data_IF_769486779072
#
_entry.id   IF_769486779072
#
_cell.length_a   1.000
_cell.length_b   1.000
_cell.length_c   1.000
_cell.angle_alpha   90.00
_cell.angle_beta   90.00
_cell.angle_gamma   90.00
#
_symmetry.space_group_name_H-M   'P 1'
#
loop_
_entity.id
_entity.type
_entity.pdbx_description
1 polymer ?
#
# COMPACT_ATOMS: atom_id res chain seq x y z
N UNK A 1 30.09 -2.38 -16.66
CA UNK A 1 28.22 -2.15 -17.33
C UNK A 1 28.13 -2.96 -17.33
N UNK A 2 26.86 -3.70 -16.01
CA UNK A 2 25.76 -4.81 -16.17
C UNK A 2 25.23 -4.22 -17.59
N UNK A 3 25.03 -5.21 -18.40
CA UNK A 3 24.14 -5.11 -19.66
C UNK A 3 22.74 -5.87 -19.88
N UNK A 4 21.82 -5.05 -19.60
CA UNK A 4 20.59 -5.22 -19.04
C UNK A 4 19.98 -5.59 -20.52
N UNK A 5 19.56 -6.51 -20.55
CA UNK A 5 19.23 -7.53 -21.80
C UNK A 5 17.73 -8.17 -21.97
N UNK A 6 17.27 -7.93 -22.81
CA UNK A 6 16.27 -8.89 -22.84
C UNK A 6 16.21 -10.91 -23.32
N UNK A 7 15.57 -11.03 -21.87
CA UNK A 7 16.01 -13.15 -22.07
C UNK A 7 14.79 -13.32 -21.91
N UNK A 8 14.68 -14.94 -22.73
CA UNK A 8 13.62 -16.17 -22.39
C UNK A 8 13.84 -16.32 -20.95
N UNK A 9 12.65 -16.44 -20.17
CA UNK A 9 12.92 -16.54 -18.03
C UNK A 9 11.71 -17.41 -18.10
N UNK A 10 11.74 -18.68 -17.67
CA UNK A 10 11.08 -19.29 -17.23
C UNK A 10 10.50 -18.93 -15.74
N UNK A 11 9.09 -18.48 -15.82
CA UNK A 11 9.05 -17.64 -13.99
C UNK A 11 8.76 -19.26 -13.36
N UNK A 12 8.97 -19.02 -12.18
CA UNK A 12 8.65 -20.33 -11.52
C UNK A 12 7.67 -20.70 -10.53
N UNK A 13 6.95 -21.08 -10.16
CA UNK A 13 5.94 -21.58 -9.45
C UNK A 13 6.37 -21.26 -7.97
N UNK A 14 6.29 -20.12 -7.38
CA UNK A 14 6.35 -20.37 -6.04
C UNK A 14 5.72 -20.93 -5.06
N UNK A 15 4.64 -21.29 -5.56
CA UNK A 15 3.51 -22.12 -4.44
C UNK A 15 2.08 -20.50 -4.06
N UNK A 16 1.44 -20.94 -3.77
CA UNK A 16 0.06 -19.97 -3.09
C UNK A 16 0.05 -20.41 -1.69
N UNK A 17 -0.37 -19.46 -1.02
CA UNK A 17 -0.58 -19.73 0.82
C UNK A 17 -2.20 -20.26 0.51
N UNK A 18 -2.35 -20.99 1.30
CA UNK A 18 -3.86 -21.85 1.65
C UNK A 18 -4.92 -21.03 2.90
N UNK A 19 -4.01 -20.29 3.07
CA UNK A 19 -5.13 -18.91 3.67
C UNK A 19 -4.38 -17.71 4.50
N UNK A 20 -5.55 -17.14 4.57
CA UNK A 20 -4.65 -15.80 5.22
C UNK A 20 -3.82 -16.10 6.58
N UNK A 21 -2.81 -15.49 7.38
CA UNK A 21 -2.62 -15.69 8.77
C UNK A 21 -3.79 -15.11 9.47
N UNK A 22 -4.22 -15.39 10.63
CA UNK A 22 -5.09 -14.93 11.42
C UNK A 22 -3.77 -13.73 12.40
N UNK A 23 -4.32 -12.52 12.92
CA UNK A 23 -3.57 -11.71 13.52
C UNK A 23 -4.49 -11.68 15.33
N UNK A 24 -3.77 -12.00 16.09
CA UNK A 24 -4.13 -12.88 17.23
C UNK A 24 -4.76 -10.99 17.73
N UNK A 25 -5.79 -11.48 18.60
CA UNK A 25 -6.47 -10.38 19.85
C UNK A 25 -5.89 -9.22 20.45
N UNK A 26 -4.24 -10.21 21.29
CA UNK A 26 -3.29 -9.98 21.83
C UNK A 26 -2.59 -8.98 21.00
N UNK A 27 -2.21 -8.75 19.48
CA UNK A 27 -1.41 -7.93 19.16
C UNK A 27 -2.24 -6.49 18.84
N UNK A 28 -3.51 -6.54 18.31
CA UNK A 28 -4.55 -5.56 18.40
C UNK A 28 -4.45 -4.82 20.01
N UNK A 29 -4.25 -5.61 20.92
CA UNK A 29 -4.28 -5.14 22.43
C UNK A 29 -3.24 -4.46 22.28
N UNK A 30 -1.90 -5.09 21.96
CA UNK A 30 -0.77 -4.39 22.06
C UNK A 30 -0.50 -2.69 20.91
N UNK A 31 -1.05 -2.78 20.07
CA UNK A 31 -1.27 -2.02 19.10
C UNK A 31 -2.05 -0.67 19.60
N UNK A 32 -3.34 -0.75 20.65
CA UNK A 32 -3.74 0.01 21.10
C UNK A 32 -3.14 0.48 22.44
N UNK A 33 -2.49 0.38 23.04
CA UNK A 33 -1.31 0.59 24.08
C UNK A 33 0.06 1.49 24.13
N UNK A 34 0.18 0.93 22.18
CA UNK A 34 1.15 1.93 21.56
C UNK A 34 0.79 2.89 21.18
N UNK A 35 -0.50 3.01 21.18
CA UNK A 35 -1.27 4.66 20.04
C UNK A 35 -1.63 5.39 21.82
N UNK A 36 -1.87 4.42 22.85
CA UNK A 36 -2.25 5.41 23.84
C UNK A 36 -0.74 6.31 24.41
N UNK A 37 0.14 5.58 24.26
CA UNK A 37 2.02 5.99 24.82
C UNK A 37 1.82 7.02 23.67
N UNK A 38 1.59 6.79 22.40
CA UNK A 38 2.40 7.92 21.63
C UNK A 38 1.46 9.20 21.53
N UNK A 39 -0.20 9.02 22.07
CA UNK A 39 -0.84 10.10 22.66
C UNK A 39 -0.63 10.98 23.48
N UNK A 40 0.08 10.14 24.79
CA UNK A 40 0.65 10.70 25.99
C UNK A 40 1.96 11.48 25.91
N UNK A 41 2.68 11.03 24.37
CA UNK A 41 4.28 11.74 24.54
C UNK A 41 3.78 12.99 23.88
N UNK A 42 2.52 13.07 22.92
CA UNK A 42 2.02 14.01 21.98
C UNK A 42 1.08 14.80 23.15
N UNK A 43 1.23 14.52 24.36
CA UNK A 43 0.06 15.31 25.49
C UNK A 43 -1.67 15.35 24.74
N UNK A 44 -1.65 14.56 24.31
CA UNK A 44 -3.21 14.21 23.82
C UNK A 44 -4.16 13.78 25.27
N UNK A 45 -4.84 14.05 25.66
CA UNK A 45 -6.14 13.77 26.70
C UNK A 45 -6.79 12.76 25.85
N UNK A 46 -7.38 12.82 24.38
CA UNK A 46 -7.95 11.86 23.81
C UNK A 46 -7.42 11.65 22.77
N UNK A 47 -7.46 10.48 22.01
CA UNK A 47 -7.12 10.00 20.62
C UNK A 47 -8.49 10.00 19.67
N UNK A 48 -8.96 10.62 18.76
CA UNK A 48 -9.97 10.17 18.25
C UNK A 48 -10.06 9.93 16.43
N UNK A 49 -10.44 8.88 16.57
CA UNK A 49 -10.20 7.89 14.90
C UNK A 49 -11.04 8.06 14.09
N UNK A 50 -11.57 8.74 12.68
CA UNK A 50 -12.18 8.67 12.35
C UNK A 50 -11.63 7.69 11.01
N UNK A 51 -12.61 6.75 10.82
CA UNK A 51 -12.85 5.98 9.33
C UNK A 51 -13.94 6.39 8.22
N UNK A 52 -13.78 5.90 7.12
CA UNK A 52 -14.88 6.09 6.30
C UNK A 52 -14.64 4.73 5.34
N UNK A 53 -15.57 4.96 3.95
CA UNK A 53 -15.20 3.78 3.34
C UNK A 53 -14.13 3.48 2.19
N UNK A 54 -13.55 5.17 2.01
CA UNK A 54 -11.79 4.91 1.95
C UNK A 54 -10.77 5.05 2.93
N UNK A 55 -11.16 5.13 3.73
CA UNK A 55 -10.28 5.69 4.88
C UNK A 55 -10.10 5.01 6.31
N UNK A 56 -10.62 3.87 6.25
CA UNK A 56 -10.03 3.02 7.26
C UNK A 56 -9.50 2.53 7.68
N UNK A 57 -7.77 2.62 7.08
CA UNK A 57 -6.57 1.65 7.29
C UNK A 57 -6.30 1.72 9.21
N UNK A 58 -6.39 3.04 9.68
CA UNK A 58 -5.78 3.58 10.93
C UNK A 58 -6.65 2.50 11.69
N UNK A 59 -7.93 3.55 11.93
CA UNK A 59 -9.31 1.67 12.57
C UNK A 59 -8.84 0.58 12.46
N UNK A 60 -9.17 -0.03 11.27
CA UNK A 60 -8.71 -1.29 10.81
C UNK A 60 -7.60 -1.89 11.62
N UNK A 61 -6.11 -1.06 11.27
CA UNK A 61 -4.98 -1.41 11.97
C UNK A 61 -5.22 -1.84 13.67
N UNK A 62 -5.77 -0.31 14.05
CA UNK A 62 -5.70 -0.70 15.70
C UNK A 62 -6.74 -1.45 16.54
N UNK A 63 -8.33 -1.78 15.51
CA UNK A 63 -8.92 -2.80 16.03
C UNK A 63 -9.59 -4.20 14.96
N UNK A 64 -9.03 -4.51 13.75
CA UNK A 64 -9.62 -5.00 13.23
C UNK A 64 -10.92 -4.93 12.46
N UNK A 65 -11.39 -4.10 12.77
CA UNK A 65 -12.42 -3.31 12.18
C UNK A 65 -12.56 -2.43 10.91
N UNK A 66 -13.68 -2.93 10.56
CA UNK A 66 -13.11 -2.15 8.09
C UNK A 66 -15.06 -1.86 8.91
N UNK A 67 -15.12 -0.41 8.70
CA UNK A 67 -16.11 0.11 8.39
C UNK A 67 -16.46 0.60 7.10
N UNK A 68 -16.20 -0.23 6.14
CA UNK A 68 -15.94 0.31 4.85
C UNK A 68 -17.68 0.61 3.77
N UNK A 69 -18.52 0.37 4.89
CA UNK A 69 -19.98 0.26 4.10
C UNK A 69 -20.60 1.56 4.89
N UNK A 70 -20.23 1.71 6.40
CA UNK A 70 -20.56 3.22 6.38
C UNK A 70 -19.21 4.05 7.13
N UNK A 71 -18.61 4.65 8.13
CA UNK A 71 -18.32 5.58 8.83
C UNK A 71 -18.23 4.84 10.10
N UNK A 72 -17.15 5.14 10.94
CA UNK A 72 -17.23 4.68 12.29
C UNK A 72 -15.99 5.96 13.40
N UNK A 73 -16.19 6.39 14.24
CA UNK A 73 -15.48 7.11 15.26
C UNK A 73 -15.02 6.19 16.05
N UNK A 74 -14.02 6.37 16.59
CA UNK A 74 -13.28 5.39 17.71
C UNK A 74 -12.81 6.75 18.83
N UNK A 75 -13.32 6.73 20.29
CA UNK A 75 -12.61 7.22 21.14
C UNK A 75 -11.09 6.75 21.58
N UNK A 76 -10.13 6.86 21.87
CA UNK A 76 -9.38 6.78 22.68
C UNK A 76 -8.77 7.22 24.14
N UNK A 77 -9.36 6.88 24.75
CA UNK A 77 -8.36 7.57 26.15
C UNK A 77 -7.23 6.57 26.97
N UNK A 78 -6.93 7.67 27.99
CA UNK A 78 -5.07 7.18 28.47
C UNK A 78 -5.46 5.79 29.26
N UNK A 79 -6.91 5.24 29.70
CA UNK A 79 -7.52 4.33 30.08
C UNK A 79 -9.00 3.52 29.62
N UNK A 80 -8.88 2.62 30.53
CA UNK A 80 -10.61 1.78 29.95
C UNK A 80 -10.44 1.41 28.44
N UNK A 81 -11.88 0.64 28.15
CA UNK A 81 -11.78 -0.01 26.53
C UNK A 81 -12.49 1.25 25.63
N UNK A 82 -11.82 1.11 24.65
CA UNK A 82 -11.91 2.36 23.49
C UNK A 82 -13.77 2.24 23.54
N UNK A 83 -14.20 3.66 22.93
CA UNK A 83 -15.69 3.88 22.49
C UNK A 83 -15.58 3.55 21.21
N UNK A 84 -16.16 2.71 20.61
CA UNK A 84 -16.56 2.99 18.57
C UNK A 84 -17.97 3.16 18.21
N UNK A 85 -18.07 4.24 18.18
CA UNK A 85 -19.36 4.67 17.19
C UNK A 85 -19.43 4.53 15.99
N UNK A 86 -20.70 3.57 15.79
CA UNK A 86 -21.08 2.56 14.21
C UNK A 86 -22.24 3.13 14.25
N UNK A 87 -22.82 3.09 12.73
CA UNK A 87 -24.22 3.32 12.36
C UNK A 87 -25.07 2.12 12.26
N UNK A 88 -26.24 2.02 11.48
CA UNK A 88 -27.15 0.97 11.70
C UNK A 88 -27.02 -0.52 11.41
N UNK A 89 -25.90 -0.41 9.89
CA UNK A 89 -25.47 -1.38 9.40
C UNK A 89 -24.31 -2.05 9.92
N UNK A 90 -23.26 -1.37 10.45
CA UNK A 90 -21.91 -1.46 10.91
C UNK A 90 -21.92 -2.02 12.53
N UNK A 91 -22.90 -1.25 13.13
CA UNK A 91 -23.10 -2.09 14.73
C UNK A 91 -22.82 -3.48 14.78
N UNK A 92 -23.20 -4.31 14.00
CA UNK A 92 -23.44 -5.53 14.01
C UNK A 92 -21.88 -5.76 13.82
N UNK A 93 -21.57 -5.98 12.25
CA UNK A 93 -20.22 -5.93 12.54
C UNK A 93 -18.82 -5.73 13.79
N UNK A 94 -19.18 -4.37 14.12
CA UNK A 94 -18.51 -4.24 15.23
C UNK A 94 -18.15 -4.72 15.97
N UNK A 95 -19.01 -6.13 16.75
CA UNK A 95 -18.96 -7.09 17.66
C UNK A 95 -18.25 -8.18 17.14
N UNK A 96 -17.95 -8.52 16.00
CA UNK A 96 -17.05 -9.26 15.27
C UNK A 96 -15.61 -9.19 15.68
N UNK A 97 -15.20 -7.67 15.69
CA UNK A 97 -13.53 -7.12 16.03
C UNK A 97 -12.84 -7.69 17.28
N UNK A 98 -11.87 -8.14 16.73
CA UNK A 98 -10.62 -9.05 17.67
C UNK A 98 -10.53 -7.96 18.93
N UNK A 99 -10.81 -6.95 18.85
CA UNK A 99 -10.58 -6.11 19.80
C UNK A 99 -11.45 -5.98 20.60
N UNK A 100 -11.37 -6.02 22.32
CA UNK A 100 -12.33 -5.77 23.19
C UNK A 100 -13.17 -3.93 22.71
N UNK A 101 -14.08 -3.91 22.65
CA UNK A 101 -14.61 -2.25 22.72
C UNK A 101 -15.93 -2.44 23.57
N UNK A 102 -15.69 -0.76 23.80
CA UNK A 102 -17.59 -0.44 23.57
C UNK A 102 -18.14 -0.33 22.40
N UNK A 103 -19.11 -0.74 21.73
CA UNK A 103 -19.64 -0.30 20.03
C UNK A 103 -21.09 0.65 21.24
N UNK A 104 -21.19 1.52 20.75
CA UNK A 104 -22.49 2.20 20.49
C UNK A 104 -22.74 2.41 19.43
N UNK A 105 -24.16 2.37 18.90
CA UNK A 105 -25.02 2.67 17.95
C UNK A 105 -25.19 4.42 17.54
N UNK A 106 -24.65 5.04 16.83
CA UNK A 106 -24.52 6.61 16.65
C UNK A 106 -25.47 6.39 15.16
N UNK A 107 -26.58 6.85 14.96
CA UNK A 107 -27.09 6.48 13.76
C UNK A 107 -26.82 7.57 12.62
N UNK A 108 -26.39 8.81 13.26
CA UNK A 108 -25.77 9.93 12.13
C UNK A 108 -24.66 9.53 11.21
N UNK A 109 -23.74 8.74 11.55
CA UNK A 109 -22.94 7.62 10.53
C UNK A 109 -23.38 6.87 9.41
N UNK A 110 -25.03 6.42 9.70
CA UNK A 110 -25.74 5.54 8.88
C UNK A 110 -26.13 6.30 7.35
N UNK A 111 -26.39 5.15 6.05
CA UNK A 111 -26.60 5.93 5.25
C UNK A 111 -27.65 6.11 5.37
N UNK A 112 -28.26 7.42 3.95
CA UNK A 112 -29.18 8.16 3.56
C UNK A 112 -30.76 7.53 3.84
N UNK A 113 -31.91 8.42 4.30
CA UNK A 113 -33.25 7.88 5.32
C UNK A 113 -33.14 6.44 6.06
N UNK A 114 -32.03 6.08 6.34
CA UNK A 114 -31.99 5.40 7.80
C UNK A 114 -32.67 5.99 8.96
N UNK A 115 -32.79 5.41 10.01
CA UNK A 115 -33.72 6.14 10.96
C UNK A 115 -32.44 6.25 12.19
N UNK A 116 -32.54 7.17 12.52
CA UNK A 116 -32.13 8.01 13.25
C UNK A 116 -32.85 8.89 14.80
N UNK A 117 -33.71 7.95 15.38
CA UNK A 117 -33.87 8.36 16.35
C UNK A 117 -33.56 7.93 17.73
N UNK A 118 -32.72 6.76 17.47
CA UNK A 118 -32.27 6.21 19.07
C UNK A 118 -30.86 6.41 19.49
N UNK A 119 -30.05 7.53 18.25
CA UNK A 119 -28.67 8.06 18.76
C UNK A 119 -28.93 9.13 20.34
N UNK A 120 -27.80 9.04 21.19
CA UNK A 120 -27.54 10.38 21.83
C UNK A 120 -27.10 11.38 20.79
N UNK A 121 -27.35 12.62 21.37
CA UNK A 121 -26.08 13.62 20.88
C UNK A 121 -24.71 14.00 21.26
N UNK A 122 -23.84 13.76 19.74
CA UNK A 122 -22.57 13.80 19.69
C UNK A 122 -21.89 14.18 20.73
N UNK A 123 -22.55 15.62 21.51
CA UNK A 123 -21.71 16.59 22.19
C UNK A 123 -21.67 15.71 23.59
N UNK A 124 -22.70 15.00 24.27
CA UNK A 124 -22.67 14.11 24.64
C UNK A 124 -21.97 13.14 25.09
N UNK A 125 -21.94 12.38 24.00
CA UNK A 125 -20.72 11.25 23.62
C UNK A 125 -19.36 12.00 24.36
N UNK A 126 -19.23 12.60 23.49
CA UNK A 126 -17.97 13.42 23.44
C UNK A 126 -17.13 14.04 24.62
N UNK A 127 -18.54 14.45 25.51
CA UNK A 127 -18.27 15.17 26.74
C UNK A 127 -17.47 13.79 27.79
N UNK A 128 -18.38 12.78 27.67
CA UNK A 128 -18.21 11.13 29.04
C UNK A 128 -17.07 10.62 28.00
N UNK A 129 -16.61 10.78 26.97
CA UNK A 129 -15.29 10.36 26.83
C UNK A 129 -13.68 11.54 26.80
N UNK A 130 -14.35 12.11 27.70
CA UNK A 130 -13.16 13.08 28.11
C UNK A 130 -12.92 13.91 27.41
N UNK A 131 -13.73 14.89 26.26
CA UNK A 131 -13.10 15.50 25.26
C UNK A 131 -13.97 17.09 26.02
N UNK A 132 -13.67 17.69 27.20
CA UNK A 132 -13.90 18.77 27.45
C UNK A 132 -13.28 20.21 27.93
N UNK A 133 -13.60 20.70 28.41
CA UNK A 133 -12.87 22.33 28.30
C UNK A 133 -11.60 22.14 28.47
N UNK A 134 -10.85 23.00 28.33
CA UNK A 134 -9.18 22.83 28.15
C UNK A 134 -8.64 21.64 27.36
N UNK A 135 -9.77 20.02 27.21
CA UNK A 135 -8.68 19.51 26.95
C UNK A 135 -7.80 19.11 25.67
N UNK A 136 -6.73 18.15 25.52
CA UNK A 136 -5.70 18.36 24.19
C UNK A 136 -6.75 17.38 23.46
N UNK A 137 -6.90 17.05 22.37
CA UNK A 137 -7.70 16.03 21.36
C UNK A 137 -6.50 15.59 20.24
N UNK A 138 -5.99 14.84 20.29
CA UNK A 138 -5.51 14.40 18.67
C UNK A 138 -6.66 13.65 17.51
N UNK A 139 -6.77 14.18 16.40
CA UNK A 139 -7.81 13.97 15.65
C UNK A 139 -6.62 12.57 14.55
N UNK A 140 -7.20 11.40 14.21
CA UNK A 140 -6.96 11.18 13.28
C UNK A 140 -7.95 10.79 12.00
N UNK A 141 -7.65 11.26 11.08
CA UNK A 141 -8.03 10.94 9.72
C UNK A 141 -7.33 10.05 8.99
N UNK A 142 -6.57 10.74 7.73
CA UNK A 142 -6.02 10.05 6.79
C UNK A 142 -4.78 10.71 6.22
N UNK A 143 -4.37 12.07 6.30
CA UNK A 143 -3.08 12.71 5.83
C UNK A 143 -2.58 13.59 7.31
N UNK A 144 -1.58 13.65 7.39
CA UNK A 144 -1.06 15.28 7.75
C UNK A 144 -0.80 15.70 6.90
N UNK A 145 -0.61 16.82 8.15
CA UNK A 145 -0.41 18.52 7.28
C UNK A 145 0.95 19.23 8.13
N UNK A 146 1.89 19.88 7.94
CA UNK A 146 2.78 21.19 8.23
C UNK A 146 1.55 21.87 9.15
N UNK A 147 0.42 22.39 8.93
CA UNK A 147 -0.44 23.21 9.95
C UNK A 147 -1.18 21.66 10.74
N UNK A 148 -1.16 21.45 12.25
CA UNK A 148 -2.14 20.68 12.75
C UNK A 148 -3.45 20.78 12.78
N UNK A 149 -3.73 21.99 12.89
CA UNK A 149 -4.91 22.62 12.73
C UNK A 149 -5.94 22.22 11.81
N UNK A 150 -5.40 21.53 10.59
CA UNK A 150 -6.15 21.32 9.42
C UNK A 150 -6.44 19.43 9.47
N UNK A 151 -7.57 19.27 9.67
CA UNK A 151 -8.02 17.67 10.04
C UNK A 151 -9.15 17.22 8.87
N UNK A 152 -9.04 15.76 8.44
CA UNK A 152 -9.62 15.26 7.28
C UNK A 152 -10.44 14.57 7.98
N UNK A 153 -11.84 14.83 8.49
CA UNK A 153 -12.30 14.47 9.35
C UNK A 153 -13.95 14.89 8.80
N UNK A 154 -15.21 14.43 8.84
CA UNK A 154 -16.48 15.42 8.49
C UNK A 154 -16.53 16.85 9.69
N UNK A 155 -16.73 18.20 8.74
CA UNK A 155 -17.07 18.93 9.75
C UNK A 155 -17.86 19.42 11.40
N UNK A 156 -18.68 18.59 11.03
CA UNK A 156 -19.44 17.95 12.31
C UNK A 156 -18.75 17.52 13.54
N UNK A 157 -17.70 16.46 13.16
CA UNK A 157 -17.16 16.03 14.59
C UNK A 157 -15.68 16.70 14.58
N UNK A 158 -15.41 18.19 13.20
CA UNK A 158 -14.26 18.95 14.05
C UNK A 158 -14.67 19.86 14.63
N UNK A 159 -16.00 20.41 14.55
CA UNK A 159 -16.69 21.22 15.30
C UNK A 159 -17.18 20.88 16.53
N UNK A 160 -17.71 19.86 16.87
CA UNK A 160 -18.19 19.23 17.96
C UNK A 160 -17.22 19.19 19.22
N UNK A 161 -15.91 18.56 18.47
CA UNK A 161 -14.51 18.36 19.40
C UNK A 161 -14.06 20.13 19.64
N UNK A 162 -13.79 21.25 18.41
CA UNK A 162 -13.24 22.56 19.24
C UNK A 162 -14.46 22.70 20.00
N UNK A 163 -15.45 23.04 20.05
CA UNK A 163 -16.84 23.50 20.79
C UNK A 163 -16.39 23.00 22.42
N UNK A 164 -16.63 21.12 22.21
CA UNK A 164 -16.03 20.89 23.95
C UNK A 164 -14.80 21.25 24.27
N UNK A 165 -13.93 21.36 23.55
CA UNK A 165 -12.71 22.04 24.75
C UNK A 165 -12.72 23.32 24.77
N UNK A 166 -13.14 23.73 24.08
CA UNK A 166 -13.09 25.58 23.91
C UNK A 166 -12.04 26.47 23.66
N UNK A 167 -11.40 27.76 24.07
CA UNK A 167 -10.82 28.42 24.09
C UNK A 167 -9.65 28.02 24.90
N UNK A 168 -9.78 27.18 25.45
CA UNK A 168 -8.52 27.04 26.54
C UNK A 168 -7.95 25.09 26.22
N UNK A 169 -8.52 24.62 25.51
CA UNK A 169 -7.78 23.48 25.10
C UNK A 169 -7.40 23.72 23.25
N UNK A 170 -7.49 22.40 22.47
CA UNK A 170 -6.72 21.56 21.12
C UNK A 170 -7.47 20.88 20.79
N UNK A 171 -7.94 21.15 19.23
CA UNK A 171 -7.94 19.62 18.94
C UNK A 171 -7.01 20.34 17.09
N UNK A 172 -6.02 19.19 17.12
CA UNK A 172 -5.04 18.43 16.74
C UNK A 172 -5.31 17.78 15.48
N UNK A 173 -4.42 17.22 14.21
CA UNK A 173 -3.75 16.19 13.49
C UNK A 173 -3.16 15.84 13.84
N UNK A 174 -3.20 14.36 14.34
CA UNK A 174 -2.46 13.33 15.12
C UNK A 174 -2.23 12.19 14.10
N UNK A 175 -2.24 12.35 12.84
CA UNK A 175 -2.15 11.19 11.83
C UNK A 175 -0.60 10.55 11.26
N UNK A 176 0.12 11.72 12.12
CA UNK A 176 1.71 11.60 12.25
C UNK A 176 1.70 10.08 13.52
N UNK A 177 1.11 10.16 14.56
CA UNK A 177 1.36 8.57 15.31
C UNK A 177 0.88 7.34 14.42
N UNK A 178 0.30 7.64 13.19
CA UNK A 178 -0.29 6.47 12.97
C UNK A 178 0.89 6.09 11.73
N UNK A 179 0.88 7.22 10.98
CA UNK A 179 1.91 7.40 9.60
C UNK A 179 3.01 7.90 9.12
N UNK A 180 3.80 8.49 10.17
CA UNK A 180 5.13 9.13 10.13
C UNK A 180 5.83 7.81 9.85
N UNK A 181 6.85 8.61 8.42
CA UNK A 181 7.89 7.65 7.47
C UNK A 181 8.64 7.10 8.23
N UNK A 182 9.35 7.44 9.32
CA UNK A 182 10.25 6.64 10.68
C UNK A 182 9.78 5.71 11.92
N UNK A 183 8.52 6.62 12.28
CA UNK A 183 8.04 6.09 13.45
C UNK A 183 6.28 5.50 13.69
N UNK A 184 5.90 6.16 12.62
CA UNK A 184 4.43 5.47 12.77
C UNK A 184 4.02 3.85 12.86
N UNK A 185 2.93 3.57 13.98
CA UNK A 185 1.96 3.14 14.21
C UNK A 185 2.18 1.87 13.19
N UNK A 186 2.06 2.36 12.13
CA UNK A 186 1.57 1.54 11.02
C UNK A 186 3.01 1.49 9.73
N UNK A 187 3.85 1.64 10.03
CA UNK A 187 5.11 1.80 9.37
C UNK A 187 6.13 1.06 10.01
N UNK A 188 5.60 0.14 10.66
CA UNK A 188 6.62 -0.77 11.37
C UNK A 188 5.82 -1.91 11.95
N UNK A 189 5.73 -3.11 10.83
CA UNK A 189 5.01 -4.51 11.50
C UNK A 189 5.62 -5.55 11.65
N UNK A 190 4.65 -5.76 12.68
CA UNK A 190 4.96 -7.55 13.54
C UNK A 190 4.69 -8.51 12.82
N UNK A 191 5.65 -9.63 12.93
CA UNK A 191 5.92 -11.06 12.12
C UNK A 191 4.49 -11.48 11.42
N UNK A 192 3.42 -11.17 12.11
CA UNK A 192 2.00 -11.67 11.61
C UNK A 192 1.67 -10.83 10.78
N UNK A 193 1.71 -9.08 10.72
CA UNK A 193 1.19 -8.64 9.77
C UNK A 193 2.30 -8.89 8.12
N UNK A 194 3.18 -9.24 8.73
CA UNK A 194 4.02 -9.37 7.16
C UNK A 194 4.04 -10.71 6.76
N UNK A 195 3.55 -11.42 7.44
CA UNK A 195 3.09 -12.75 6.56
C UNK A 195 1.53 -12.50 6.15
N UNK A 196 0.44 -11.91 6.48
CA UNK A 196 -0.50 -11.18 6.07
C UNK A 196 -0.17 -10.51 4.95
N UNK A 197 0.97 -9.79 4.74
CA UNK A 197 1.60 -9.00 3.55
C UNK A 197 2.03 -9.82 2.25
N UNK A 198 2.63 -11.05 2.89
CA UNK A 198 3.32 -12.14 1.79
C UNK A 198 2.29 -12.99 1.07
N UNK A 199 1.03 -13.03 2.12
CA UNK A 199 -0.15 -14.01 1.40
C UNK A 199 -0.70 -12.76 0.50
N UNK A 200 -1.31 -11.39 1.11
CA UNK A 200 -1.41 -10.24 -0.05
C UNK A 200 -0.77 -10.63 -1.35
N UNK A 201 0.35 -10.47 -1.56
CA UNK A 201 1.18 -9.90 -2.16
C UNK A 201 1.72 -11.51 -3.35
N UNK A 202 1.68 -12.67 -2.58
CA UNK A 202 0.93 -13.84 -3.46
C UNK A 202 0.18 -13.96 -4.24
N UNK A 203 -0.99 -13.31 -3.67
CA UNK A 203 -2.59 -13.56 -5.00
C UNK A 203 -2.57 -11.95 -5.56
N UNK A 204 -2.33 -11.23 -5.18
CA UNK A 204 -1.91 -10.26 -6.36
C UNK A 204 -0.95 -10.37 -7.38
N UNK A 205 0.12 -10.59 -7.35
CA UNK A 205 1.51 -10.73 -8.15
C UNK A 205 1.28 -12.14 -9.16
N UNK A 206 0.40 -13.41 -8.46
CA UNK A 206 -0.13 -14.89 -9.04
C UNK A 206 -1.24 -13.81 -9.77
N UNK A 207 -2.06 -13.01 -9.52
CA UNK A 207 -3.18 -12.85 -10.36
C UNK A 207 -2.83 -11.82 -11.87
N UNK A 208 -1.47 -10.90 -11.10
CA UNK A 208 -1.13 -9.92 -12.39
C UNK A 208 0.12 -10.64 -13.33
N UNK A 209 0.56 -11.82 -12.85
CA UNK A 209 0.82 -13.13 -13.40
C UNK A 209 0.25 -13.72 -14.26
N UNK A 210 -1.11 -13.92 -14.10
CA UNK A 210 -2.12 -15.09 -14.85
C UNK A 210 -3.02 -14.02 -15.95
N UNK A 211 -2.60 -12.44 -15.65
CA UNK A 211 -3.08 -11.37 -16.64
C UNK A 211 -2.24 -11.19 -17.69
N UNK A 212 -0.84 -10.89 -17.42
CA UNK A 212 0.23 -10.99 -18.38
C UNK A 212 0.41 -11.93 -19.41
N UNK A 213 0.36 -13.02 -18.92
CA UNK A 213 0.48 -14.68 -19.93
C UNK A 213 -0.99 -14.91 -20.54
N UNK A 214 -1.89 -14.34 -20.12
CA UNK A 214 -3.16 -14.55 -20.52
C UNK A 214 -4.16 -13.67 -21.34
N UNK A 215 -3.29 -12.05 -21.63
CA UNK A 215 -3.53 -10.91 -22.28
C UNK A 215 -3.49 -11.61 -24.03
N UNK A 216 -4.38 -11.18 -24.56
CA UNK A 216 -4.65 -11.24 -25.94
C UNK A 216 -5.30 -10.02 -27.12
N UNK A 217 -4.54 -9.50 -28.16
CA UNK A 217 -5.89 -8.66 -28.41
C UNK A 217 -7.36 -9.47 -28.77
N UNK A 218 -8.32 -8.27 -28.92
CA UNK A 218 -8.98 -8.91 -28.92
C UNK A 218 -10.48 -9.20 -27.78
N UNK A 219 -9.15 -9.07 -26.93
CA UNK A 219 -10.44 -9.09 -25.52
C UNK A 219 -10.64 -7.49 -24.64
N UNK A 220 -11.88 -7.76 -24.40
CA UNK A 220 -12.23 -6.16 -23.32
C UNK A 220 -11.63 -6.16 -22.33
N UNK A 221 -11.11 -4.76 -21.90
CA UNK A 221 -10.20 -4.44 -20.66
C UNK A 221 -11.18 -5.30 -19.65
N UNK A 222 -12.52 -5.46 -19.36
CA UNK A 222 -13.09 -5.96 -18.66
C UNK A 222 -13.24 -7.45 -18.50
N UNK A 223 -12.68 -8.27 -19.68
CA UNK A 223 -12.24 -9.72 -19.84
C UNK A 223 -10.81 -9.66 -19.46
N UNK A 224 -9.88 -9.10 -19.61
CA UNK A 224 -9.06 -9.08 -19.02
C UNK A 224 -8.91 -9.07 -17.92
N UNK A 225 -9.49 -8.35 -17.10
CA UNK A 225 -9.61 -8.67 -15.91
C UNK A 225 -10.18 -9.56 -14.68
N UNK A 226 -10.64 -10.38 -15.57
CA UNK A 226 -11.06 -12.07 -15.07
C UNK A 226 -10.03 -12.82 -15.10
N UNK A 227 -8.56 -12.39 -15.37
CA UNK A 227 -7.85 -13.35 -15.21
C UNK A 227 -6.82 -12.83 -14.10
N UNK A 228 -7.57 -12.09 -13.14
CA UNK A 228 -7.10 -12.06 -12.31
C UNK A 228 -7.42 -12.34 -11.28
N UNK A 229 -8.52 -13.24 -11.32
CA UNK A 229 -9.29 -14.06 -10.30
C UNK A 229 -8.96 -13.81 -8.81
N UNK A 230 -9.71 -12.31 -8.75
CA UNK A 230 -9.68 -11.90 -7.40
C UNK A 230 -10.15 -12.49 -6.54
N UNK A 231 -10.02 -13.14 -5.35
CA UNK A 231 -10.37 -13.58 -4.35
C UNK A 231 -11.64 -12.97 -3.25
N UNK A 232 -12.33 -11.74 -3.39
CA UNK A 232 -12.77 -10.88 -2.75
C UNK A 232 -12.15 -9.83 -1.43
N UNK A 233 -11.03 -10.71 -0.85
CA UNK A 233 -10.16 -9.94 -0.20
C UNK A 233 -10.59 -8.10 -0.46
N UNK A 234 -10.58 -7.10 0.90
CA UNK A 234 -10.52 -5.72 0.33
C UNK A 234 -8.95 -5.66 -0.58
N UNK A 235 -9.97 -4.67 -1.54
CA UNK A 235 -8.67 -3.97 -1.99
C UNK A 235 -7.81 -2.80 -1.22
N UNK A 236 -6.66 -3.05 -1.63
CA UNK A 236 -5.51 -1.28 -1.28
C UNK A 236 -6.29 -0.33 -1.91
N UNK A 237 -6.14 -0.06 -2.63
CA UNK A 237 -6.78 1.00 -3.80
C UNK A 237 -7.78 0.39 -4.85
N UNK A 238 -8.50 1.46 -5.57
CA UNK A 238 -9.16 0.53 -6.95
C UNK A 238 -8.22 -0.34 -7.88
N UNK A 239 -9.33 -1.08 -8.75
CA UNK A 239 -8.78 -1.31 -9.23
C UNK A 239 -8.12 -0.97 -10.92
N UNK A 240 -6.77 -0.59 -11.18
CA UNK A 240 -6.75 -0.13 -12.74
C UNK A 240 -6.35 -0.88 -13.54
N UNK A 241 -6.98 -1.12 -15.30
CA UNK A 241 -6.36 -1.54 -16.00
C UNK A 241 -6.75 -0.48 -17.08
N UNK A 242 -6.02 -0.27 -17.73
CA UNK A 242 -6.44 0.43 -19.25
C UNK A 242 -5.41 0.30 -20.47
N UNK A 243 -6.62 0.05 -21.68
CA UNK A 243 -5.62 0.30 -23.05
C UNK A 243 -5.14 1.30 -23.79
N UNK A 244 -4.48 1.45 -24.80
CA UNK A 244 -4.84 2.33 -26.18
C UNK A 244 -4.30 3.81 -25.30
N UNK A 245 -5.25 4.24 -26.13
CA UNK A 245 -5.02 6.20 -25.27
C UNK A 245 -4.96 6.17 -23.83
N UNK A 246 -5.54 5.20 -23.61
CA UNK A 246 -6.49 5.77 -22.09
C UNK A 246 -5.46 5.35 -20.91
N UNK A 247 -4.35 4.36 -21.65
CA UNK A 247 -3.19 3.99 -20.64
C UNK A 247 -2.44 5.10 -20.86
N UNK A 248 -2.69 5.90 -21.26
CA UNK A 248 -1.56 7.19 -20.63
C UNK A 248 -2.23 7.61 -19.57
N UNK A 249 -3.50 8.05 -18.99
CA UNK A 249 -3.79 8.41 -17.93
C UNK A 249 -3.71 7.45 -16.73
N UNK A 250 -2.89 6.01 -16.37
CA UNK A 250 -2.32 5.49 -15.22
C UNK A 250 -3.61 5.21 -14.00
N UNK A 251 -4.61 5.81 -13.90
CA UNK A 251 -5.04 5.26 -13.05
C UNK A 251 -6.84 4.87 -13.38
N UNK A 252 -6.74 4.35 -14.36
CA UNK A 252 -8.33 4.52 -14.63
C UNK A 252 -8.95 3.03 -14.66
N UNK A 253 -9.89 2.74 -14.54
CA UNK A 253 -10.77 1.60 -14.02
C UNK A 253 -11.15 0.79 -15.44
N UNK A 254 -11.14 -0.91 -15.48
CA UNK A 254 -11.47 -1.18 -16.94
C UNK A 254 -12.90 -0.87 -17.52
N UNK A 255 -12.74 -0.89 -18.89
CA UNK A 255 -13.98 -0.57 -19.48
C UNK A 255 -14.09 -1.93 -20.76
N UNK A 256 -15.41 -1.63 -21.31
CA UNK A 256 -15.64 -2.51 -22.79
C UNK A 256 -14.62 -2.15 -23.87
N UNK A 257 -13.61 -1.31 -23.95
CA UNK A 257 -12.62 -1.04 -24.82
C UNK A 257 -11.98 -2.40 -25.50
N UNK A 258 -12.11 -2.72 -26.78
CA UNK A 258 -11.07 -4.14 -26.98
C UNK A 258 -9.72 -3.71 -27.21
N UNK A 259 -9.19 -4.34 -26.52
CA UNK A 259 -7.61 -4.30 -26.25
C UNK A 259 -7.03 -4.56 -27.61
N UNK A 260 -6.51 -3.93 -28.70
CA UNK A 260 -5.47 -4.24 -29.56
C UNK A 260 -3.91 -4.15 -29.62
N UNK A 261 -3.82 -4.95 -30.75
CA UNK A 261 -2.39 -5.51 -30.91
C UNK A 261 -1.58 -3.89 -31.02
N UNK A 262 -0.15 -3.84 -31.09
CA UNK A 262 -0.11 -2.22 -30.72
C UNK A 262 -0.39 -1.37 -29.35
N UNK A 263 -1.33 -1.65 -28.50
CA UNK A 263 -1.34 -0.86 -28.07
C UNK A 263 -0.79 -0.66 -26.62
N UNK A 264 -0.22 0.56 -26.10
CA UNK A 264 -0.46 0.73 -24.81
C UNK A 264 -1.24 0.22 -23.57
N UNK A 265 -1.01 -0.66 -22.88
CA UNK A 265 -1.08 -1.23 -21.67
C UNK A 265 -0.62 -1.01 -20.30
N UNK A 266 -1.61 -0.41 -19.26
CA UNK A 266 -1.08 -0.49 -17.84
C UNK A 266 -2.14 -0.79 -16.79
N UNK A 267 -1.49 -2.07 -16.05
CA UNK A 267 -2.27 -2.56 -15.00
C UNK A 267 -1.94 -2.25 -13.72
N UNK A 268 -2.36 -1.93 -12.58
CA UNK A 268 -2.39 -1.79 -11.22
C UNK A 268 -3.54 -2.77 -10.53
N UNK A 269 -3.29 -3.59 -9.67
CA UNK A 269 -4.25 -4.98 -8.66
C UNK A 269 -3.44 -4.72 -7.49
N UNK A 270 -4.30 -4.59 -6.26
CA UNK A 270 -3.66 -4.74 -5.20
C UNK A 270 -4.75 -5.21 -3.97
N UNK A 271 -4.68 -5.91 -3.27
CA UNK A 271 -5.40 -5.86 -2.11
C UNK A 271 -4.60 -5.82 -0.39
N UNK A 272 -5.46 -5.76 0.57
CA UNK A 272 -4.59 -5.19 1.81
C UNK A 272 -3.49 -5.65 1.74
N UNK A 273 -2.85 -4.62 2.06
CA UNK A 273 -1.20 -5.64 2.22
C UNK A 273 -0.42 -5.43 0.99
N UNK A 274 -0.54 -5.31 -0.26
CA UNK A 274 0.25 -5.52 -1.66
C UNK A 274 -0.48 -4.67 -2.41
N UNK A 275 0.30 -4.07 -3.69
CA UNK A 275 -0.07 -3.77 -5.34
C UNK A 275 0.76 -4.26 -6.18
N UNK A 276 0.44 -4.90 -7.15
CA UNK A 276 1.41 -5.26 -8.65
C UNK A 276 1.17 -4.27 -9.34
N UNK A 277 2.20 -3.43 -9.83
CA UNK A 277 1.35 -2.48 -10.92
C UNK A 277 2.66 -2.93 -12.25
N UNK A 278 2.08 -3.18 -13.84
CA UNK A 278 2.89 -3.34 -14.82
C UNK A 278 2.48 -2.51 -16.06
N UNK A 279 2.93 -2.07 -16.92
CA UNK A 279 3.05 -1.09 -18.08
C UNK A 279 3.81 -2.02 -19.16
N UNK A 280 3.54 -1.87 -20.77
CA UNK A 280 4.07 -1.83 -21.66
C UNK A 280 3.30 -1.65 -22.88
N UNK A 281 3.64 -2.72 -23.59
CA UNK A 281 2.99 -2.69 -25.17
C UNK A 281 2.53 -3.67 -25.56
N UNK A 282 1.25 -4.35 -26.27
CA UNK A 282 0.62 -5.31 -26.77
C UNK A 282 1.15 -5.96 -27.89
N UNK A 283 2.66 -6.38 -27.82
CA UNK A 283 3.38 -6.66 -29.10
C UNK A 283 4.17 -7.99 -28.71
N UNK A 284 4.99 -8.73 -29.64
CA UNK A 284 5.95 -9.49 -29.14
C UNK A 284 6.77 -8.56 -29.49
N UNK A 285 7.50 -8.48 -30.21
CA UNK A 285 9.06 -7.87 -30.15
C UNK A 285 8.83 -6.41 -30.47
N UNK A 286 10.52 -5.63 -30.60
CA UNK A 286 10.47 -4.09 -30.83
C UNK A 286 9.98 -3.97 -32.63
N UNK A 287 10.28 -4.88 -33.24
CA UNK A 287 9.87 -4.90 -34.81
C UNK A 287 8.19 -4.60 -34.91
N UNK A 288 7.41 -4.49 -33.88
CA UNK A 288 5.88 -4.37 -33.94
C UNK A 288 5.73 -2.90 -33.51
N UNK A 289 6.65 -2.49 -32.98
CA UNK A 289 6.74 -0.95 -32.49
C UNK A 289 6.98 -0.19 -33.55
N UNK A 290 6.22 1.21 -33.50
CA UNK A 290 6.61 2.35 -34.48
C UNK A 290 8.09 2.44 -34.55
N UNK A 291 8.67 3.09 -35.59
CA UNK A 291 10.15 3.12 -36.49
C UNK A 291 10.81 4.03 -35.21
N UNK A 292 9.88 5.18 -34.67
CA UNK A 292 10.46 6.55 -34.22
C UNK A 292 10.57 6.02 -32.51
N UNK A 293 10.48 4.78 -31.97
CA UNK A 293 10.36 3.68 -30.93
C UNK A 293 10.49 2.79 -30.84
N UNK A 294 11.54 2.11 -32.19
CA UNK A 294 11.96 0.85 -31.88
C UNK A 294 12.97 0.11 -31.37
N UNK A 295 13.54 1.58 -30.64
CA UNK A 295 14.67 1.31 -29.66
C UNK A 295 14.56 1.60 -27.85
N UNK A 296 12.81 0.92 -27.94
CA UNK A 296 12.29 1.49 -26.90
C UNK A 296 13.24 0.89 -25.55
N UNK A 297 13.39 -0.39 -25.72
CA UNK A 297 13.73 -1.50 -25.00
C UNK A 297 15.38 -0.47 -23.97
N UNK A 298 16.15 -0.25 -25.31
CA UNK A 298 17.61 -0.11 -25.28
C UNK A 298 17.62 1.87 -24.39
N UNK A 299 16.31 2.53 -24.72
CA UNK A 299 16.16 3.79 -24.09
C UNK A 299 15.26 3.85 -23.24
N UNK A 300 14.01 2.99 -22.69
CA UNK A 300 13.85 3.19 -21.90
C UNK A 300 14.11 2.07 -20.66
N UNK A 301 13.50 0.91 -21.56
CA UNK A 301 13.20 0.09 -20.38
C UNK A 301 14.81 -0.70 -19.73
N UNK A 302 15.67 -0.88 -20.47
CA UNK A 302 17.50 -1.26 -19.54
C UNK A 302 17.45 -0.24 -19.16
N UNK A 303 17.56 0.95 -18.93
CA UNK A 303 18.20 1.96 -17.99
C UNK A 303 16.99 2.07 -16.87
N UNK A 304 15.71 1.84 -16.70
CA UNK A 304 14.78 1.79 -16.16
C UNK A 304 15.14 0.20 -14.98
N UNK A 305 15.43 -0.93 -15.68
CA UNK A 305 15.47 -2.18 -14.81
C UNK A 305 16.78 -2.32 -14.36
N UNK A 306 17.43 -1.35 -14.49
CA UNK A 306 19.15 -1.19 -13.90
C UNK A 306 18.97 -0.15 -13.20
N UNK A 307 17.60 0.77 -12.90
CA UNK A 307 17.49 1.81 -11.98
C UNK A 307 17.07 0.66 -11.14
N UNK A 308 16.53 -0.03 -11.09
CA UNK A 308 15.79 -0.93 -10.30
C UNK A 308 16.66 -1.74 -9.45
N UNK A 309 17.08 -2.50 -10.40
CA UNK A 309 18.25 -3.84 -9.79
C UNK A 309 18.97 -2.63 -8.74
N UNK A 310 19.58 -2.01 -9.11
CA UNK A 310 20.13 -0.48 -8.12
C UNK A 310 19.65 -0.84 -6.90
N UNK A 311 18.90 -0.07 -6.88
CA UNK A 311 17.82 0.17 -6.28
C UNK A 311 17.55 -0.90 -4.98
N UNK A 312 17.02 -2.10 -5.20
CA UNK A 312 17.11 -3.54 -4.87
C UNK A 312 18.23 -3.89 -4.10
N UNK A 313 19.24 -3.85 -5.20
CA UNK A 313 20.39 -4.14 -4.34
C UNK A 313 21.12 -3.12 -2.78
N UNK A 314 20.79 -1.82 -3.36
CA UNK A 314 21.01 -0.86 -2.36
C UNK A 314 20.58 -1.35 -0.89
N UNK A 315 18.96 -1.40 -0.57
CA UNK A 315 18.34 -1.22 -0.16
C UNK A 315 18.42 -2.04 0.81
N UNK A 316 18.04 -1.85 2.50
CA UNK A 316 18.45 -2.56 3.47
C UNK A 316 17.95 -1.53 5.03
N UNK A 317 18.50 -2.85 6.15
CA UNK A 317 18.08 -1.82 7.45
C UNK A 317 19.30 -1.32 7.09
N UNK A 318 18.76 0.25 7.98
CA UNK A 318 19.96 1.69 8.45
C UNK A 318 20.21 2.79 6.79
N UNK A 319 19.93 1.79 5.93
CA UNK A 319 19.67 2.40 4.33
C UNK A 319 18.97 3.84 4.40
N UNK A 320 19.43 4.80 4.29
CA UNK A 320 18.50 6.22 4.16
C UNK A 320 17.78 6.24 3.02
N UNK A 321 16.45 7.09 3.08
CA UNK A 321 15.80 7.18 1.65
C UNK A 321 16.03 8.11 1.20
N UNK A 322 17.04 8.78 1.04
CA UNK A 322 17.49 10.08 0.15
C UNK A 322 18.63 9.22 -0.22
N UNK A 323 19.61 8.37 -0.26
CA UNK A 323 20.20 7.49 -0.36
C UNK A 323 19.69 6.64 -1.39
N UNK A 324 18.87 5.86 -1.43
CA UNK A 324 17.70 5.49 -2.46
C UNK A 324 17.33 6.38 -3.59
N UNK A 325 17.08 7.46 -2.91
CA UNK A 325 16.64 8.71 -4.41
C UNK A 325 17.75 9.03 -5.18
N UNK A 326 18.96 8.75 -4.55
CA UNK A 326 20.17 9.24 -5.72
C UNK A 326 20.47 8.20 -6.35
N UNK A 327 20.29 6.79 -6.27
CA UNK A 327 20.34 5.87 -7.39
C UNK A 327 18.95 6.40 -8.40
N UNK A 328 17.96 6.58 -8.18
CA UNK A 328 17.22 6.58 -9.35
C UNK A 328 17.04 8.08 -9.86
N UNK A 329 17.66 9.05 -9.22
CA UNK A 329 18.05 10.55 -9.72
C UNK A 329 19.46 9.97 -10.94
N UNK A 330 20.25 9.55 -10.09
CA UNK A 330 21.20 9.19 -11.27
C UNK A 330 21.52 8.14 -12.55
N UNK A 331 20.19 7.42 -12.70
CA UNK A 331 19.59 6.27 -13.51
C UNK A 331 18.88 7.12 -14.53
N UNK A 332 17.98 8.24 -13.65
CA UNK A 332 16.79 8.44 -14.44
C UNK A 332 16.36 9.72 -14.14
N UNK A 333 17.19 10.73 -13.75
CA UNK A 333 17.08 12.58 -13.34
C UNK A 333 17.17 13.05 -14.74
N UNK A 334 17.45 12.15 -15.84
CA UNK A 334 17.07 12.58 -17.48
C UNK A 334 15.61 13.46 -17.53
N UNK A 335 15.35 14.25 -17.66
CA UNK A 335 14.10 15.06 -18.05
C UNK A 335 12.90 14.15 -19.31
N UNK A 336 13.41 13.09 -19.72
CA UNK A 336 13.41 12.13 -20.88
C UNK A 336 12.50 11.57 -20.02
N UNK A 337 12.92 10.87 -18.93
CA UNK A 337 12.64 10.11 -18.03
C UNK A 337 10.83 10.36 -17.39
N UNK A 338 11.12 11.70 -17.16
CA UNK A 338 9.73 12.42 -16.49
C UNK A 338 9.44 11.56 -14.79
N UNK A 339 10.43 11.55 -14.20
CA UNK A 339 10.47 10.80 -12.57
C UNK A 339 9.69 12.03 -11.82
N UNK A 340 8.74 11.96 -11.44
CA UNK A 340 7.92 12.72 -10.25
C UNK A 340 7.34 12.66 -9.35
N UNK A 341 7.50 11.10 -9.00
CA UNK A 341 6.79 10.81 -7.83
C UNK A 341 7.95 10.12 -6.89
N UNK A 342 8.02 10.21 -5.82
CA UNK A 342 9.27 9.59 -4.76
C UNK A 342 9.25 8.20 -5.05
N UNK A 343 10.97 7.85 -5.14
CA UNK A 343 11.65 6.35 -5.78
C UNK A 343 10.86 5.34 -4.63
N UNK A 344 9.93 4.83 -4.16
CA UNK A 344 9.42 3.80 -3.38
C UNK A 344 8.46 4.30 -2.40
N UNK A 345 7.64 3.82 -1.57
CA UNK A 345 6.64 4.15 -0.10
C UNK A 345 6.53 2.95 0.17
N UNK A 346 6.27 2.80 1.67
CA UNK A 346 5.25 2.77 2.77
C UNK A 346 4.55 1.77 2.18
N UNK A 347 3.97 0.57 2.59
CA UNK A 347 2.57 0.30 2.60
C UNK A 347 2.39 -0.56 3.24
N UNK A 348 0.63 -0.46 3.31
CA UNK A 348 0.18 -1.09 4.81
C UNK A 348 -1.08 -1.91 4.25
N UNK A 349 -2.15 -1.82 4.87
CA UNK A 349 -3.67 -2.15 4.49
C UNK A 349 -4.12 -1.05 3.12
N UNK A 350 -3.68 0.17 3.32
CA UNK A 350 -3.89 0.87 1.95
C UNK A 350 -2.73 0.67 0.96
N UNK A 351 -2.68 1.40 0.03
CA UNK A 351 -1.42 1.20 -0.95
C UNK A 351 -0.54 2.08 -0.60
N UNK A 352 -0.94 3.28 -0.38
CA UNK A 352 0.18 4.06 0.04
C UNK A 352 0.14 4.79 1.92
N UNK A 353 0.72 4.64 2.36
CA UNK A 353 1.42 5.02 4.28
C UNK A 353 2.16 5.85 4.25
N UNK A 354 3.18 5.92 3.76
CA UNK A 354 3.88 7.45 3.59
C UNK A 354 5.14 7.16 2.56
N UNK A 355 6.34 7.88 2.40
CA UNK A 355 7.49 7.81 1.58
C UNK A 355 8.74 8.29 2.49
N UNK A 356 10.11 7.44 2.67
CA UNK A 356 10.72 7.85 3.09
C UNK A 356 11.87 8.45 2.36
N UNK A 357 11.65 7.83 0.85
CA UNK A 357 12.59 7.95 0.13
C UNK A 357 12.32 9.09 -1.33
N UNK A 358 13.25 10.17 -0.95
CA UNK A 358 12.51 11.19 -1.42
C UNK A 358 14.30 12.38 -1.25
N UNK A 359 14.25 12.96 -2.10
CA UNK A 359 15.55 13.82 -2.01
C UNK A 359 16.07 14.83 -0.86
N UNK A 360 17.40 14.19 -0.41
CA UNK A 360 18.05 14.82 0.84
C UNK A 360 17.48 13.97 2.25
N UNK A 361 16.01 12.91 2.39
CA UNK A 361 15.72 12.71 3.50
C UNK A 361 16.88 11.71 4.59
N UNK A 362 16.99 12.02 4.98
CA UNK A 362 17.88 11.49 6.41
C UNK A 362 16.94 10.33 6.87
N UNK A 363 15.63 9.68 6.76
CA UNK A 363 14.93 8.59 7.69
C UNK A 363 15.92 7.50 6.99
N UNK A 364 15.90 6.68 8.03
CA UNK A 364 16.78 5.77 8.17
C UNK A 364 15.81 4.54 7.68
N UNK A 365 15.85 3.53 7.15
CA UNK A 365 14.89 2.11 6.79
C UNK A 365 15.01 1.46 8.12
N UNK A 366 14.11 0.93 8.45
CA UNK A 366 13.94 -0.08 9.55
C UNK A 366 13.29 -1.25 10.05
N UNK A 367 13.93 -2.17 9.96
CA UNK A 367 13.67 -3.55 10.51
C UNK A 367 11.38 -3.86 10.54
N UNK A 368 10.52 -4.51 9.90
CA UNK A 368 9.31 -4.47 10.08
C UNK A 368 8.91 -3.36 8.85
N UNK A 369 9.52 -2.68 8.09
CA UNK A 369 8.94 -1.66 7.20
C UNK A 369 8.66 -2.38 5.84
N UNK A 370 7.30 -2.37 5.70
CA UNK A 370 6.95 -2.76 4.17
C UNK A 370 7.13 -1.81 3.07
N UNK A 371 7.66 -2.15 2.10
CA UNK A 371 7.76 -0.85 1.07
C UNK A 371 7.39 -1.29 -0.35
N UNK A 372 7.12 -0.21 -1.36
CA UNK A 372 6.80 -0.60 -2.39
C UNK A 372 7.91 -0.17 -3.47
N UNK A 373 8.46 -1.06 -4.07
CA UNK A 373 9.61 -0.33 -5.37
C UNK A 373 8.82 0.19 -6.50
N UNK A 374 8.05 1.56 -6.25
CA UNK A 374 7.30 2.07 -7.26
C UNK A 374 8.54 3.14 -7.29
N UNK A 375 8.71 3.03 -8.69
CA UNK A 375 9.22 3.98 -9.73
C UNK A 375 8.78 4.10 -11.27
N UNK A 376 7.95 5.45 -11.39
CA UNK A 376 7.42 5.11 -12.28
C UNK A 376 7.40 6.38 -13.99
N UNK A 377 8.54 5.70 -14.59
CA UNK A 377 9.08 7.07 -16.02
C UNK A 377 7.17 7.19 -16.79
N UNK A 378 7.40 8.64 -16.72
CA UNK A 378 6.36 9.44 -17.29
C UNK A 378 6.82 10.38 -18.32
N UNK A 379 7.33 9.78 -19.69
CA UNK A 379 8.10 10.07 -20.57
C UNK A 379 7.48 11.21 -21.64
N UNK A 380 6.12 11.31 -21.35
CA UNK A 380 5.34 12.10 -22.28
C UNK A 380 5.23 12.24 -23.50
N UNK A 381 6.07 11.13 -24.35
CA UNK A 381 6.07 10.94 -25.30
C UNK A 381 5.62 9.50 -26.06
N UNK A 382 5.12 9.37 -27.09
CA UNK A 382 5.37 7.44 -27.59
C UNK A 382 6.22 6.45 -27.33
N UNK A 383 7.06 6.62 -26.52
CA UNK A 383 7.52 5.65 -25.78
C UNK A 383 6.75 5.83 -24.69
N UNK A 384 5.66 6.07 -24.19
CA UNK A 384 4.92 6.20 -23.27
C UNK A 384 5.45 5.59 -21.53
N UNK A 385 5.46 4.65 -21.38
CA UNK A 385 6.42 4.23 -19.82
C UNK A 385 6.69 2.32 -19.39
N UNK A 386 7.29 2.18 -19.02
CA UNK A 386 7.26 0.64 -18.22
C UNK A 386 7.35 0.74 -16.78
N UNK A 387 7.45 -0.21 -16.09
CA UNK A 387 7.02 0.05 -14.98
C UNK A 387 7.06 -1.35 -14.02
N UNK A 388 7.52 -1.60 -12.67
CA UNK A 388 7.62 -2.64 -12.08
C UNK A 388 7.04 -2.17 -10.83
N UNK A 389 5.81 -2.08 -10.02
CA UNK A 389 5.90 -1.86 -8.62
C UNK A 389 5.47 -3.20 -7.77
N UNK A 390 6.26 -3.48 -6.84
CA UNK A 390 6.36 -5.10 -6.15
C UNK A 390 6.65 -4.90 -4.55
N UNK A 391 5.95 -5.80 -3.63
CA UNK A 391 6.12 -5.47 -2.50
C UNK A 391 7.41 -6.29 -2.46
N UNK A 392 8.04 -5.35 -1.30
CA UNK A 392 9.03 -6.16 -0.16
C UNK A 392 8.86 -6.12 1.04
N UNK A 393 9.50 -6.71 2.02
CA UNK A 393 9.53 -6.02 3.72
C UNK A 393 10.89 -6.23 4.04
N UNK A 394 11.86 -5.30 4.95
CA UNK A 394 12.65 -5.07 5.47
C UNK A 394 12.99 -5.86 7.01
N UNK A 395 13.63 -7.09 6.64
CA UNK A 395 14.09 -7.65 8.10
C UNK A 395 15.20 -8.15 8.86
N UNK A 396 15.62 -7.48 9.88
CA UNK A 396 16.90 -8.22 10.58
C UNK A 396 16.91 -8.88 10.76
N UNK A 397 17.83 -9.82 11.50
CA UNK A 397 18.15 -11.47 11.75
C UNK A 397 17.58 -11.98 12.74
N UNK A 398 16.91 -10.58 13.83
CA UNK A 398 15.95 -11.26 14.78
C UNK A 398 14.34 -11.58 14.19
N UNK A 399 14.06 -10.43 13.07
CA UNK A 399 12.72 -10.45 12.55
C UNK A 399 12.34 -11.76 11.65
N UNK A 400 13.82 -11.73 10.79
CA UNK A 400 14.02 -12.95 9.83
C UNK A 400 13.44 -14.35 10.68
N UNK A 401 14.32 -14.71 11.74
CA UNK A 401 14.28 -15.96 12.25
C UNK A 401 13.12 -16.23 12.75
N UNK A 402 12.90 -14.90 13.40
CA UNK A 402 11.18 -15.26 14.11
C UNK A 402 9.80 -15.64 13.19
N UNK A 403 9.93 -15.02 11.97
CA UNK A 403 9.40 -15.00 10.10
C UNK A 403 9.46 -16.77 9.54
N UNK A 404 10.59 -17.33 9.86
CA UNK A 404 10.73 -18.21 9.24
C UNK A 404 10.51 -19.51 10.99
N UNK A 405 10.27 -19.09 11.64
CA UNK A 405 9.71 -20.30 12.34
C UNK A 405 8.45 -20.13 13.14
N UNK A 406 7.86 -19.73 13.02
CA UNK A 406 6.18 -18.85 12.78
C UNK A 406 5.47 -19.39 11.69
N UNK A 407 6.18 -18.90 10.54
CA UNK A 407 5.76 -18.86 9.20
C UNK A 407 6.18 -19.58 8.20
N UNK A 408 6.92 -21.07 8.41
CA UNK A 408 8.01 -22.03 7.79
C UNK A 408 7.35 -21.49 6.02
N UNK A 409 6.07 -21.85 5.77
CA UNK A 409 5.79 -22.00 4.32
C UNK A 409 5.80 -20.52 3.35
N UNK A 410 5.57 -19.46 3.89
CA UNK A 410 5.83 -18.07 3.33
C UNK A 410 7.39 -18.02 3.35
N UNK A 411 7.70 -18.66 4.25
CA UNK A 411 9.54 -18.40 4.57
C UNK A 411 10.30 -18.88 3.15
N UNK A 412 9.70 -20.22 3.14
CA UNK A 412 10.38 -21.00 1.55
C UNK A 412 9.65 -20.37 0.47
N UNK A 413 8.92 -19.56 0.49
CA UNK A 413 8.52 -19.20 -1.06
C UNK A 413 9.57 -17.31 -1.01
N UNK A 414 9.68 -17.18 0.02
CA UNK A 414 10.78 -16.24 0.46
C UNK A 414 12.00 -16.38 -0.26
N UNK A 415 12.68 -17.38 0.03
CA UNK A 415 13.94 -17.86 -0.39
C UNK A 415 13.70 -18.23 -1.53
N UNK A 416 12.81 -19.21 -2.36
CA UNK A 416 12.51 -19.16 -3.18
C UNK A 416 12.69 -17.94 -4.68
N UNK A 417 11.88 -17.11 -3.97
CA UNK A 417 11.65 -15.82 -4.69
C UNK A 417 13.45 -15.32 -4.50
N UNK A 418 13.93 -14.97 -3.56
CA UNK A 418 15.72 -14.31 -3.58
C UNK A 418 16.14 -15.37 -4.74
N UNK A 419 16.28 -16.70 -4.29
CA UNK A 419 16.71 -17.47 -5.31
C UNK A 419 17.21 -17.31 -7.15
N UNK A 420 15.23 -16.85 -7.20
CA UNK A 420 14.84 -16.41 -8.51
C UNK A 420 15.48 -15.08 -8.83
N UNK A 421 15.36 -14.06 -8.03
CA UNK A 421 15.56 -12.79 -8.28
C UNK A 421 17.38 -12.69 -8.71
N UNK A 422 18.07 -13.68 -7.62
CA UNK A 422 19.20 -13.29 -8.14
C UNK A 422 19.62 -14.14 -9.19
N UNK A 423 19.18 -15.47 -9.47
CA UNK A 423 20.14 -16.44 -10.57
C UNK A 423 19.27 -16.19 -11.82
N UNK A 424 18.18 -16.16 -11.79
CA UNK A 424 17.42 -15.79 -12.86
C UNK A 424 17.80 -14.37 -13.43
N UNK A 425 17.20 -13.35 -12.30
CA UNK A 425 17.16 -11.99 -13.06
C UNK A 425 18.57 -11.19 -12.70
N UNK A 426 19.99 -11.79 -12.12
CA UNK A 426 21.04 -10.77 -12.00
C UNK A 426 21.16 -9.95 -10.48
N UNK A 427 19.81 -10.01 -9.96
CA UNK A 427 19.69 -8.81 -8.91
C UNK A 427 20.05 -9.62 -7.49
N UNK A 428 21.28 -9.08 -7.04
CA UNK A 428 21.57 -9.44 -5.71
C UNK A 428 20.84 -9.08 -4.43
N UNK A 429 20.20 -9.23 -3.69
CA UNK A 429 19.33 -8.67 -2.61
C UNK A 429 20.28 -8.81 -1.47
N UNK A 430 20.03 -7.80 -0.69
CA UNK A 430 20.61 -7.96 0.85
C UNK A 430 20.20 -8.69 1.43
N UNK A 431 20.48 -9.59 2.66
CA UNK A 431 19.86 -10.52 3.46
C UNK A 431 18.63 -9.83 4.35
N UNK A 432 18.05 -8.51 4.68
CA UNK A 432 17.41 -8.34 4.98
C UNK A 432 16.19 -7.64 4.26
N UNK A 433 16.50 -7.88 3.25
CA UNK A 433 15.05 -7.87 1.80
C UNK A 433 14.04 -9.00 2.12
N UNK A 434 13.10 -9.15 2.21
CA UNK A 434 12.07 -10.74 1.97
C UNK A 434 11.43 -9.90 0.66
N UNK A 435 11.51 -10.85 -0.36
CA UNK A 435 10.29 -10.25 -1.68
C UNK A 435 8.99 -11.19 -1.24
N UNK A 436 7.91 -10.21 -1.19
CA UNK A 436 7.07 -11.06 -0.99
C UNK A 436 6.29 -10.72 -2.25
N UNK A 437 6.28 -10.41 -3.39
CA UNK A 437 5.62 -10.52 -4.52
C UNK A 437 6.53 -11.76 -5.72
N UNK A 438 5.55 -12.38 -6.09
CA UNK A 438 6.28 -13.54 -7.04
C UNK A 438 7.01 -12.84 -8.41
N UNK A 439 6.61 -11.35 -8.66
CA UNK A 439 6.89 -10.80 -9.73
C UNK A 439 8.18 -9.71 -9.09
N UNK A 440 8.96 -9.44 -8.17
CA UNK A 440 9.73 -8.40 -7.78
C UNK A 440 10.73 -9.14 -8.70
N UNK A 441 11.20 -6.96 -9.68
CA UNK A 441 12.23 -7.70 -10.37
C UNK A 441 12.02 -7.71 -12.15
N UNK A 442 10.79 -8.41 -11.92
CA UNK A 442 10.25 -8.96 -13.49
C UNK A 442 9.91 -8.04 -14.26
N UNK A 443 10.19 -7.28 -15.20
CA UNK A 443 10.21 -6.68 -16.50
C UNK A 443 9.97 -7.21 -17.48
N UNK A 444 8.39 -7.59 -17.71
CA UNK A 444 8.59 -7.94 -19.47
C UNK A 444 7.76 -6.57 -20.12
N UNK A 445 8.48 -5.82 -21.06
CA UNK A 445 8.08 -4.61 -21.86
C UNK A 445 7.16 -5.08 -23.10
N UNK A 446 6.90 -6.30 -23.01
CA UNK A 446 6.07 -7.19 -24.39
C UNK A 446 5.18 -7.92 -24.02
N UNK A 447 3.88 -7.57 -24.14
CA UNK A 447 2.95 -8.29 -23.14
C UNK A 447 2.75 -9.54 -24.39
N UNK A 448 2.37 -9.27 -25.40
CA UNK A 448 2.10 -10.79 -26.14
C UNK A 448 3.52 -12.10 -25.77
N UNK A 449 4.88 -11.73 -24.90
CA UNK A 449 5.36 -12.18 -25.16
C UNK A 449 6.30 -11.79 -23.16
N UNK A 450 5.05 -11.94 -22.70
CA UNK A 450 5.67 -12.20 -20.69
C UNK A 450 6.69 -13.21 -20.53
N UNK A 451 7.15 -14.09 -21.37
CA UNK A 451 8.39 -14.79 -20.85
C UNK A 451 9.48 -13.71 -21.52
N UNK A 452 9.38 -12.96 -21.98
CA UNK A 452 10.45 -12.22 -22.39
C UNK A 452 11.00 -10.91 -21.05
N UNK A 453 12.05 -11.31 -20.24
CA UNK A 453 12.22 -9.80 -19.44
C UNK A 453 13.46 -9.68 -19.43
N UNK A 454 13.53 -8.93 -18.41
CA UNK A 454 14.74 -7.52 -18.61
C UNK A 454 15.90 -9.33 -17.17
N UNK A 455 17.17 -9.19 -17.45
CA UNK A 455 18.06 -9.54 -17.22
C UNK A 455 19.27 -8.78 -17.00
N UNK A 456 20.12 -8.97 -15.85
CA UNK A 456 21.91 -8.51 -15.98
C UNK A 456 22.92 -9.92 -16.45
#
# INVERSE_FOLDING_TARGET
MANAHLATIELPDFGMPGAMPVLPPELYAARLERARQRAAEHGYDVLVVYADREHSANLSHLSGFDPRFEEAILFLRAEGDPLLLAGNECVGMAKAAPLPMRVELWQDLSLNGMPRDRSRALAQIVADEGVVAGARVGVVGWKYYADRAWLEVPSFLADTLRAAVGPSGSVENANDIFIDAANGLRTINEVEQLAAFEYASCHTSEGVKRLLFGLRPGMMEQEAVQLLQWNGSPLSCHLMLSSGPRASFGLLSPTDRVIEHGDRFTTAFGIWGALECRAGFVVEDASELPDDIADYVERLVAPYFEAIAEWLEAVHVGQTGGELHEIIERHLGDPFFGIFLNAGHQIGLDEWVNSPVHSGSTIELRSGMAMQVDVIPATGTEYFTTNMESGIALADAQLRSSFAARYPDAWERIEARRAFVKDGLGIDLHEDVLPLSNLLGYIAPFLLRSDRAMVR
#
